data_IF_080440530794
#
_entry.id   IF_080440530794
#
_cell.length_a   1.000
_cell.length_b   1.000
_cell.length_c   1.000
_cell.angle_alpha   90.00
_cell.angle_beta   90.00
_cell.angle_gamma   90.00
#
_symmetry.space_group_name_H-M   'P 1'
#
loop_
_entity.id
_entity.type
_entity.pdbx_description
1 polymer ?
#
# COMPACT_ATOMS: atom_id res chain seq x y z
N UNK A 1 8.90 -26.33 -15.72
CA UNK A 1 8.31 -25.59 -14.79
C UNK A 1 8.01 -24.34 -15.21
N UNK A 2 6.44 -23.42 -15.31
CA UNK A 2 6.11 -22.57 -15.72
C UNK A 2 6.30 -21.38 -14.39
N UNK A 3 6.44 -20.28 -14.61
CA UNK A 3 6.82 -19.05 -13.86
C UNK A 3 5.59 -18.63 -14.34
N UNK A 4 4.90 -17.98 -13.04
CA UNK A 4 3.48 -17.41 -12.99
C UNK A 4 4.13 -16.27 -12.45
N UNK A 5 3.59 -14.62 -12.30
CA UNK A 5 3.48 -13.58 -11.90
C UNK A 5 1.97 -13.23 -11.31
N UNK A 6 1.77 -13.50 -10.41
CA UNK A 6 0.38 -13.49 -9.56
C UNK A 6 0.78 -12.15 -8.60
N UNK A 7 1.56 -11.51 -8.22
CA UNK A 7 1.53 -9.88 -7.91
C UNK A 7 2.81 -9.17 -8.01
N UNK A 8 2.47 -7.91 -7.94
CA UNK A 8 3.11 -6.69 -8.32
C UNK A 8 3.42 -5.61 -7.23
N UNK A 9 4.74 -5.05 -7.08
CA UNK A 9 4.75 -4.00 -6.23
C UNK A 9 5.72 -3.40 -6.88
N UNK A 10 5.28 -1.83 -7.03
CA UNK A 10 6.45 -0.74 -7.48
C UNK A 10 6.54 0.56 -5.66
N UNK A 11 7.62 0.58 -5.47
CA UNK A 11 8.52 1.67 -4.34
C UNK A 11 8.93 2.43 -4.88
N UNK A 12 8.83 3.76 -4.29
CA UNK A 12 9.76 4.84 -4.49
C UNK A 12 10.74 5.15 -3.00
N UNK A 13 11.86 4.58 -3.34
CA UNK A 13 12.87 4.39 -1.96
C UNK A 13 13.52 6.33 -1.36
N UNK A 14 13.10 6.99 -2.56
CA UNK A 14 13.54 8.60 -2.59
C UNK A 14 12.29 9.09 -2.09
N UNK A 15 11.23 8.68 -1.95
CA UNK A 15 9.76 9.23 -1.67
C UNK A 15 9.52 8.79 -0.68
N UNK A 16 10.19 7.43 -0.13
CA UNK A 16 9.25 6.86 0.48
C UNK A 16 8.06 6.29 0.51
N UNK A 17 7.43 5.88 -0.63
CA UNK A 17 6.26 5.72 -1.34
C UNK A 17 6.26 4.79 -1.77
N UNK A 18 4.81 3.62 -1.31
CA UNK A 18 4.22 2.67 -2.33
C UNK A 18 3.52 3.02 -3.49
N UNK A 19 4.06 2.90 -4.87
CA UNK A 19 3.47 3.53 -5.95
C UNK A 19 2.03 3.08 -6.58
N UNK A 20 2.36 1.34 -6.70
CA UNK A 20 1.57 0.65 -7.07
C UNK A 20 1.64 -1.04 -6.47
N UNK A 21 0.77 -1.23 -5.70
CA UNK A 21 0.38 -2.74 -5.66
C UNK A 21 -0.67 -3.39 -5.85
N UNK A 22 -0.80 -4.58 -6.97
CA UNK A 22 -1.55 -5.38 -7.55
C UNK A 22 -1.34 -7.07 -6.91
N UNK A 23 -2.68 -7.61 -6.72
CA UNK A 23 -2.49 -9.15 -6.70
C UNK A 23 -3.77 -9.72 -7.91
N UNK A 24 -3.59 -10.48 -8.72
CA UNK A 24 -4.23 -11.28 -10.11
C UNK A 24 -5.58 -11.53 -9.23
N UNK A 25 -6.80 -11.15 -9.19
CA UNK A 25 -7.75 -11.55 -8.50
C UNK A 25 -8.18 -13.15 -8.28
N UNK A 26 -7.29 -14.59 -8.70
CA UNK A 26 -7.06 -15.68 -8.19
C UNK A 26 -6.37 -16.02 -7.08
N UNK A 27 -5.45 -14.86 -6.79
CA UNK A 27 -4.50 -15.59 -5.78
C UNK A 27 -4.86 -14.04 -4.83
N UNK A 28 -5.76 -13.08 -4.38
CA UNK A 28 -6.10 -12.21 -3.62
C UNK A 28 -6.58 -13.34 -2.53
N UNK A 29 -6.67 -12.49 -1.38
CA UNK A 29 -6.87 -13.18 0.10
C UNK A 29 -5.97 -14.59 0.38
N UNK A 30 -4.94 -14.25 -0.16
CA UNK A 30 -3.87 -15.59 0.14
C UNK A 30 -2.85 -14.92 1.03
N UNK A 31 -2.63 -13.83 2.13
CA UNK A 31 -1.62 -12.56 2.08
C UNK A 31 -0.72 -12.25 1.15
N UNK A 32 -0.65 -12.70 -0.15
CA UNK A 32 0.35 -12.18 -1.17
C UNK A 32 0.87 -10.62 -0.74
N UNK A 33 -0.38 -9.45 -0.85
CA UNK A 33 -0.38 -8.51 -0.41
C UNK A 33 0.46 -7.94 0.21
N UNK A 34 -0.26 -8.53 1.72
CA UNK A 34 0.64 -8.37 2.70
C UNK A 34 2.00 -8.33 2.84
N UNK A 35 2.64 -10.18 2.25
CA UNK A 35 3.82 -10.33 2.29
C UNK A 35 4.71 -9.23 1.44
N UNK A 36 4.34 -8.55 0.44
CA UNK A 36 4.76 -8.12 -0.83
C UNK A 36 5.33 -6.80 0.16
N UNK A 37 4.06 -5.57 0.87
CA UNK A 37 4.12 -4.66 1.88
C UNK A 37 4.88 -4.73 2.97
N UNK A 38 5.41 -5.79 3.39
CA UNK A 38 6.20 -6.14 4.26
C UNK A 38 7.15 -6.35 3.97
N UNK A 39 8.09 -6.54 2.95
CA UNK A 39 9.27 -6.89 2.14
C UNK A 39 9.62 -5.39 2.17
N UNK A 40 8.78 -5.03 1.40
CA UNK A 40 9.24 -3.41 1.16
C UNK A 40 9.68 -2.13 2.39
N UNK A 41 8.99 -2.66 3.14
CA UNK A 41 9.27 -1.91 4.48
C UNK A 41 10.85 -2.51 4.98
N UNK A 42 11.28 -3.20 4.73
CA UNK A 42 12.60 -3.47 4.84
C UNK A 42 13.77 -2.75 4.14
N UNK A 43 13.24 -1.87 2.89
CA UNK A 43 13.88 -1.14 1.51
C UNK A 43 13.53 0.11 1.83
N UNK A 44 13.06 0.67 2.87
CA UNK A 44 12.95 2.18 3.30
C UNK A 44 14.04 2.09 4.49
N UNK A 45 14.17 3.42 4.22
CA UNK A 45 15.35 4.53 5.39
C UNK A 45 13.99 4.23 6.64
N UNK A 46 14.50 3.51 7.95
CA UNK A 46 14.23 3.19 9.09
C UNK A 46 13.13 4.20 9.67
N UNK A 47 13.94 5.27 9.32
CA UNK A 47 13.16 6.71 10.36
C UNK A 47 12.20 7.22 9.35
N UNK A 48 12.28 6.82 8.06
CA UNK A 48 10.99 7.46 7.22
C UNK A 48 9.61 7.08 7.93
N UNK A 49 8.43 8.08 7.11
CA UNK A 49 7.45 7.92 7.07
C UNK A 49 7.17 7.15 5.78
N UNK A 50 6.43 6.08 5.69
CA UNK A 50 5.79 5.28 4.09
C UNK A 50 4.58 5.85 3.77
N UNK A 51 4.47 6.42 3.02
CA UNK A 51 2.81 6.74 2.30
C UNK A 51 2.56 6.23 1.09
N UNK A 52 1.32 6.02 0.97
CA UNK A 52 0.37 5.03 -0.30
C UNK A 52 -0.40 5.92 -0.11
N UNK A 53 -1.22 6.30 -1.36
CA UNK A 53 -2.35 6.80 -1.82
C UNK A 53 -3.15 5.67 -1.89
N UNK A 54 -4.75 5.69 -1.31
CA UNK A 54 -5.71 4.93 -1.90
C UNK A 54 -7.25 5.41 -1.96
N UNK A 55 -7.91 5.33 -2.33
CA UNK A 55 -9.58 5.63 -2.78
C UNK A 55 -10.11 5.91 -0.74
N UNK A 56 -10.96 6.88 -1.30
CA UNK A 56 -11.24 7.56 0.01
C UNK A 56 -12.22 6.27 1.16
N UNK A 57 -13.07 6.29 2.01
CA UNK A 57 -14.05 5.57 3.07
C UNK A 57 -15.40 5.66 2.02
N UNK A 58 -15.97 6.62 1.62
CA UNK A 58 -17.44 6.15 0.79
C UNK A 58 -17.03 5.22 -0.11
N UNK A 59 -16.09 5.21 -0.78
CA UNK A 59 -15.56 4.39 -2.16
C UNK A 59 -15.42 3.24 -2.12
N UNK A 60 -16.17 2.48 -2.72
CA UNK A 60 -16.22 0.41 -3.04
C UNK A 60 -14.83 0.04 -2.73
N UNK A 61 -14.17 0.72 -3.61
CA UNK A 61 -12.89 0.11 -4.75
C UNK A 61 -11.80 0.52 -3.25
N UNK A 62 -12.07 1.18 -2.42
CA UNK A 62 -11.28 1.60 -0.79
C UNK A 62 -11.46 0.57 -0.04
N UNK A 63 -12.78 -0.60 0.15
CA UNK A 63 -12.88 -1.18 1.11
C UNK A 63 -11.80 -2.28 1.32
N UNK A 64 -11.46 -2.77 0.53
CA UNK A 64 -9.74 -3.87 0.92
C UNK A 64 -8.41 -3.42 0.86
N UNK A 65 -8.11 -2.09 -0.24
CA UNK A 65 -6.79 -1.60 0.55
C UNK A 65 -7.11 -0.66 1.70
N UNK A 66 -7.82 -0.09 1.93
CA UNK A 66 -7.95 0.53 3.23
C UNK A 66 -8.18 -0.41 4.44
N UNK A 67 -8.66 -1.95 4.36
CA UNK A 67 -8.38 -2.33 5.49
C UNK A 67 -7.02 -3.39 5.82
N UNK A 68 -6.75 -3.80 4.32
CA UNK A 68 -5.26 -4.13 4.57
C UNK A 68 -4.07 -2.74 4.85
N UNK A 69 -4.53 -1.87 4.54
CA UNK A 69 -3.28 -0.53 5.31
C UNK A 69 -3.50 -0.46 6.42
N UNK A 70 -5.02 -0.21 6.77
CA UNK A 70 -4.41 -0.44 8.12
C UNK A 70 -4.43 -1.51 9.21
N UNK A 71 -4.48 -2.78 8.75
CA UNK A 71 -3.83 -3.81 9.32
C UNK A 71 -2.62 -3.91 9.51
N UNK A 72 -1.53 -3.43 8.76
CA UNK A 72 -0.19 -3.01 8.51
C UNK A 72 -0.31 -1.70 9.33
N UNK A 73 -0.99 -1.51 10.27
CA UNK A 73 -0.61 -0.38 10.85
C UNK A 73 -0.56 1.50 9.86
N UNK A 74 -0.77 1.33 9.19
CA UNK A 74 -1.20 2.50 8.28
C UNK A 74 -2.32 3.00 9.08
N UNK A 75 -2.23 4.72 9.12
CA UNK A 75 -3.10 5.65 9.48
C UNK A 75 -3.93 6.42 8.32
N UNK A 76 -4.75 6.98 8.80
CA UNK A 76 -5.50 8.45 7.46
C UNK A 76 -4.51 9.15 7.97
N UNK A 77 -4.46 9.79 6.78
CA UNK A 77 -3.85 11.31 6.83
C UNK A 77 -4.59 12.37 5.57
N UNK A 78 -3.96 13.30 4.85
CA UNK A 78 -4.71 14.14 4.08
C UNK A 78 -5.05 13.45 3.53
N UNK A 79 -6.76 14.10 2.58
CA UNK A 79 -7.50 13.93 1.86
C UNK A 79 -6.72 14.44 0.24
N UNK A 80 -6.56 13.62 -0.65
CA UNK A 80 -6.08 14.31 -2.02
C UNK A 80 -6.47 14.06 -2.84
N UNK A 81 -6.09 14.19 -4.38
CA UNK A 81 -6.85 13.99 -5.67
C UNK A 81 -5.65 13.56 -6.55
N UNK A 82 -5.97 12.42 -7.11
CA UNK A 82 -4.70 12.09 -8.21
C UNK A 82 -5.79 11.60 -9.23
N UNK A 83 -5.16 12.32 -10.38
CA UNK A 83 -5.56 11.95 -12.14
C UNK A 83 -7.36 12.39 -11.91
N UNK A 84 -7.18 13.78 -11.39
CA UNK A 84 -8.84 14.19 -10.84
C UNK A 84 -9.80 13.10 -10.63
N UNK A 85 -9.12 11.51 -9.67
CA UNK A 85 -9.97 10.79 -8.71
C UNK A 85 -9.68 11.13 -7.40
N UNK A 86 -10.79 11.60 -6.54
CA UNK A 86 -10.89 11.65 -5.26
C UNK A 86 -10.16 10.21 -4.45
N UNK A 87 -9.28 10.66 -3.70
CA UNK A 87 -8.12 9.48 -2.72
C UNK A 87 -7.92 10.30 -1.46
N UNK A 88 -6.83 9.22 -0.73
CA UNK A 88 -6.72 9.32 1.04
C UNK A 88 -5.31 9.09 1.25
N UNK A 89 -4.49 10.17 1.12
CA UNK A 89 -3.36 9.62 2.06
C UNK A 89 -3.19 8.64 3.20
N UNK A 90 -2.27 7.55 2.91
CA UNK A 90 -2.16 6.35 4.81
C UNK A 90 -1.04 6.74 4.49
N UNK A 91 -0.12 7.00 5.83
CA UNK A 91 1.24 7.09 6.53
C UNK A 91 1.20 6.21 7.25
N UNK A 92 2.62 5.47 7.60
CA UNK A 92 3.26 4.59 8.62
C UNK A 92 4.59 4.82 8.67
N UNK A 93 4.94 5.24 9.79
CA UNK A 93 6.08 5.74 10.51
C UNK A 93 6.71 4.55 11.13
N UNK A 94 7.87 4.07 10.20
CA UNK A 94 8.64 2.73 10.44
C UNK A 94 9.12 2.58 12.02
N UNK A 95 9.90 3.23 12.71
CA UNK A 95 10.02 3.80 13.93
C UNK A 95 8.60 4.50 14.57
N UNK A 96 9.03 3.52 15.68
CA UNK A 96 8.08 4.09 16.78
C UNK A 96 8.22 5.69 17.72
N UNK A 97 8.08 6.33 17.61
CA UNK A 97 8.67 7.67 18.36
C UNK A 97 8.45 7.23 19.65
#
# INVERSE_FOLDING_TARGET
MMIRIVGLLIISKKKSEICFLAVHPNYRKKGIASELLKFSFQLFNPQSTITVTTYREDDSKGIAPRRLYKSLGFIEDELTMEYGYPTQRFIKHLMKQ
#
